data_IF_261505662754
#
_entry.id   IF_261505662754
#
_cell.length_a   1.000
_cell.length_b   1.000
_cell.length_c   1.000
_cell.angle_alpha   90.00
_cell.angle_beta   90.00
_cell.angle_gamma   90.00
#
_symmetry.space_group_name_H-M   'P 1'
#
loop_
_entity.id
_entity.type
_entity.pdbx_description
1 polymer ?
#
# COMPACT_ATOMS: atom_id res chain seq x y z
N UNK A 1 -37.09 17.79 13.61
CA UNK A 1 -36.51 16.57 13.70
C UNK A 1 -35.17 16.89 12.74
N UNK A 2 -34.04 16.68 14.06
CA UNK A 2 -32.67 17.54 12.83
C UNK A 2 -32.49 16.18 11.99
N UNK A 3 -32.60 16.07 10.86
CA UNK A 3 -32.09 14.76 9.84
C UNK A 3 -30.48 14.79 10.73
N UNK A 4 -30.07 13.17 10.74
CA UNK A 4 -28.56 13.15 11.17
C UNK A 4 -27.80 13.95 9.86
N UNK A 5 -26.87 14.46 10.72
CA UNK A 5 -25.74 14.87 8.97
C UNK A 5 -25.23 13.62 8.43
N UNK A 6 -24.95 13.35 7.20
CA UNK A 6 -24.70 12.11 6.80
C UNK A 6 -23.42 11.94 7.00
N UNK A 7 -22.41 11.31 7.50
CA UNK A 7 -21.26 10.49 7.59
C UNK A 7 -20.51 10.82 6.43
N UNK A 8 -19.52 11.44 6.09
CA UNK A 8 -18.41 11.17 5.07
C UNK A 8 -17.88 9.95 4.78
N UNK A 9 -16.76 9.21 4.22
CA UNK A 9 -16.10 8.27 3.97
C UNK A 9 -14.53 9.46 4.19
N UNK A 10 -13.57 8.52 5.16
CA UNK A 10 -12.67 8.83 5.68
C UNK A 10 -12.00 8.39 4.52
N UNK A 11 -10.94 9.39 3.95
CA UNK A 11 -10.28 9.48 2.92
C UNK A 11 -8.80 9.22 3.96
N UNK A 12 -8.79 9.09 4.55
CA UNK A 12 -7.37 9.22 5.56
C UNK A 12 -7.02 7.59 6.09
N UNK A 13 -7.92 7.01 5.83
CA UNK A 13 -8.18 5.84 6.84
C UNK A 13 -7.68 4.44 5.17
N UNK A 14 -6.58 4.46 4.96
CA UNK A 14 -6.03 3.28 4.11
C UNK A 14 -5.87 2.29 4.73
N UNK A 15 -5.29 1.68 4.02
CA UNK A 15 -5.24 -0.38 3.86
C UNK A 15 -3.81 -0.82 4.90
N UNK A 16 -2.72 0.34 4.69
CA UNK A 16 -2.19 0.22 5.47
C UNK A 16 -1.36 1.18 6.21
N UNK A 17 -2.38 2.29 6.89
CA UNK A 17 -2.83 3.40 7.60
C UNK A 17 -2.64 2.31 8.76
N UNK A 18 -2.19 2.78 9.86
CA UNK A 18 -2.32 2.90 11.46
C UNK A 18 -3.41 2.08 11.78
N UNK A 19 -4.51 2.90 11.87
CA UNK A 19 -5.65 2.72 12.75
C UNK A 19 -6.67 1.86 11.58
N UNK A 20 -6.67 1.87 10.54
CA UNK A 20 -6.90 1.38 9.11
C UNK A 20 -6.71 -0.09 9.42
N UNK A 21 -5.56 -0.52 9.44
CA UNK A 21 -4.68 -1.65 9.41
C UNK A 21 -5.40 -2.68 10.87
N UNK A 22 -5.37 -1.92 11.87
CA UNK A 22 -6.40 -2.51 13.10
C UNK A 22 -7.26 -2.61 13.63
N UNK A 23 -8.35 -1.72 12.42
CA UNK A 23 -9.46 -2.01 12.40
C UNK A 23 -9.34 -3.61 11.17
N UNK A 24 -8.49 -3.75 10.56
CA UNK A 24 -8.75 -5.12 9.37
C UNK A 24 -8.86 -5.98 10.35
N UNK A 25 -7.29 -5.90 11.00
CA UNK A 25 -7.09 -7.23 11.90
C UNK A 25 -8.32 -7.44 12.79
N UNK A 26 -8.90 -6.53 13.56
CA UNK A 26 -9.73 -6.45 14.39
C UNK A 26 -11.01 -7.23 13.80
N UNK A 27 -11.67 -6.83 12.82
CA UNK A 27 -12.66 -6.63 12.25
C UNK A 27 -13.37 -8.28 12.57
N UNK A 28 -14.61 -8.71 12.59
CA UNK A 28 -14.65 -10.26 12.96
C UNK A 28 -15.32 -10.80 11.69
N UNK A 29 -14.87 -11.90 11.24
CA UNK A 29 -14.87 -12.70 9.69
C UNK A 29 -15.14 -14.05 9.86
N UNK A 30 -15.34 -14.26 9.19
CA UNK A 30 -16.05 -15.77 9.25
C UNK A 30 -14.60 -16.63 8.53
N UNK A 31 -13.79 -17.49 9.43
CA UNK A 31 -12.44 -18.34 8.82
C UNK A 31 -12.48 -19.90 8.79
N UNK A 32 -11.35 -20.81 8.38
CA UNK A 32 -11.52 -22.07 8.29
C UNK A 32 -11.79 -22.87 9.70
N UNK A 33 -11.11 -22.17 11.03
CA UNK A 33 -11.73 -22.61 12.41
C UNK A 33 -11.68 -21.23 12.96
N UNK A 34 -12.89 -21.05 13.83
CA UNK A 34 -13.25 -19.74 14.43
C UNK A 34 -12.36 -19.51 15.75
N UNK A 35 -11.01 -19.96 15.58
CA UNK A 35 -10.63 -20.46 17.17
C UNK A 35 -9.05 -20.17 16.93
N UNK A 36 -8.71 -18.96 18.02
CA UNK A 36 -7.00 -19.04 17.95
C UNK A 36 -6.82 -18.76 19.15
N UNK A 37 -6.35 -20.56 19.69
CA UNK A 37 -6.55 -20.32 21.05
C UNK A 37 -4.85 -19.84 21.60
N UNK A 38 -4.26 -20.13 20.99
CA UNK A 38 -2.54 -19.78 21.36
C UNK A 38 -2.95 -18.35 21.75
N UNK A 39 -3.66 -17.62 20.74
CA UNK A 39 -3.24 -15.73 21.18
C UNK A 39 -4.61 -15.87 22.33
N UNK A 40 -5.23 -16.42 22.84
CA UNK A 40 -6.19 -15.94 23.70
C UNK A 40 -5.74 -14.77 24.78
N UNK A 41 -4.96 -15.38 25.58
CA UNK A 41 -4.23 -14.73 27.14
C UNK A 41 -3.33 -13.50 26.21
N UNK A 42 -3.11 -13.41 24.98
CA UNK A 42 -2.76 -12.38 24.45
C UNK A 42 -3.63 -11.43 24.03
N UNK A 43 -4.46 -11.19 23.63
CA UNK A 43 -5.73 -10.86 23.42
C UNK A 43 -6.62 -10.09 24.51
N UNK A 44 -6.69 -11.03 24.96
CA UNK A 44 -7.67 -11.05 26.42
C UNK A 44 -6.65 -9.44 27.60
N UNK A 45 -5.02 -9.62 27.50
CA UNK A 45 -4.31 -8.54 27.92
C UNK A 45 -3.98 -7.49 27.06
N UNK A 46 -4.31 -7.36 26.01
CA UNK A 46 -4.67 -6.37 24.87
C UNK A 46 -5.26 -5.54 25.20
N UNK A 47 -6.90 -6.15 25.53
CA UNK A 47 -8.00 -5.53 25.63
C UNK A 47 -8.21 -5.03 26.93
N UNK A 48 -7.19 -5.32 28.19
CA UNK A 48 -7.04 -5.00 29.07
C UNK A 48 -6.34 -3.45 29.17
N UNK A 49 -5.26 -3.70 28.59
CA UNK A 49 -4.46 -2.43 28.20
C UNK A 49 -5.26 -1.19 27.68
N UNK A 50 -5.94 -1.47 26.55
CA UNK A 50 -6.67 -0.92 25.58
C UNK A 50 -7.70 -0.20 26.55
N UNK A 51 -8.15 -0.61 27.37
CA UNK A 51 -9.29 -0.39 28.16
C UNK A 51 -8.77 0.33 29.38
N UNK A 52 -7.57 0.39 29.99
CA UNK A 52 -7.19 1.20 31.13
C UNK A 52 -6.30 2.35 30.40
N UNK A 53 -5.57 2.47 29.08
CA UNK A 53 -5.13 3.46 28.95
C UNK A 53 -5.54 4.37 27.33
N UNK A 54 -6.33 3.75 27.19
CA UNK A 54 -7.26 4.25 25.79
C UNK A 54 -6.51 3.59 24.50
N UNK A 55 -5.08 3.12 24.64
CA UNK A 55 -3.98 2.73 23.34
C UNK A 55 -4.90 1.54 22.66
N UNK A 56 -4.79 1.64 21.12
CA UNK A 56 -5.49 0.82 20.56
C UNK A 56 -3.81 0.06 19.99
N UNK A 57 -3.36 -1.20 20.25
CA UNK A 57 -2.36 -1.37 19.34
C UNK A 57 -2.57 -3.24 18.88
N UNK A 58 -1.55 -3.33 18.22
CA UNK A 58 -1.61 -4.59 17.12
C UNK A 58 -0.19 -4.92 16.40
N UNK A 59 -0.44 -6.07 15.41
CA UNK A 59 0.64 -5.80 15.00
C UNK A 59 0.64 -6.85 13.63
N UNK A 60 1.28 -7.38 13.10
CA UNK A 60 1.80 -8.50 12.10
C UNK A 60 3.18 -9.36 11.96
N UNK A 61 3.47 -10.56 11.78
CA UNK A 61 4.61 -11.20 11.23
C UNK A 61 4.45 -11.63 10.00
N UNK A 62 5.11 -11.33 8.94
CA UNK A 62 4.75 -11.80 7.63
C UNK A 62 5.86 -12.53 7.20
N UNK A 63 5.91 -13.74 6.46
CA UNK A 63 6.67 -14.38 5.64
C UNK A 63 6.51 -14.47 3.96
N UNK A 64 7.09 -14.14 2.88
CA UNK A 64 6.73 -14.55 1.71
C UNK A 64 8.05 -14.81 1.20
N UNK A 65 7.69 -16.18 0.26
CA UNK A 65 8.91 -16.71 -0.68
C UNK A 65 8.27 -16.63 -1.64
N UNK A 66 9.30 -16.45 -2.62
CA UNK A 66 8.34 -15.91 -4.23
C UNK A 66 9.95 -17.15 -5.16
N UNK A 67 9.36 -17.79 -6.13
CA UNK A 67 10.46 -18.47 -7.21
C UNK A 67 10.05 -17.91 -8.46
N UNK A 68 11.34 -17.95 -9.23
CA UNK A 68 11.34 -17.50 -10.44
C UNK A 68 11.22 -18.88 -11.31
N UNK A 69 10.66 -18.77 -12.34
CA UNK A 69 11.08 -19.92 -13.70
C UNK A 69 12.33 -19.68 -13.97
N UNK A 70 12.64 -18.30 -14.02
CA UNK A 70 14.02 -18.39 -14.46
C UNK A 70 14.46 -16.69 -14.34
N UNK A 71 16.31 -16.80 -13.82
CA UNK A 71 16.42 -15.57 -13.86
C UNK A 71 17.85 -14.85 -14.37
N UNK A 72 17.99 -13.85 -14.86
CA UNK A 72 18.24 -13.20 -15.77
C UNK A 72 20.27 -13.19 -15.17
N UNK A 73 20.27 -12.74 -13.88
CA UNK A 73 21.20 -12.22 -12.84
C UNK A 73 21.20 -12.79 -11.40
N UNK A 74 20.83 -13.88 -11.47
CA UNK A 74 21.88 -15.12 -10.44
C UNK A 74 20.70 -15.63 -9.75
N UNK A 75 19.77 -14.72 -9.10
CA UNK A 75 18.92 -15.13 -7.93
C UNK A 75 17.38 -15.32 -8.75
N UNK A 76 17.11 -16.72 -8.36
CA UNK A 76 15.84 -17.03 -8.78
C UNK A 76 14.82 -17.51 -7.97
N UNK A 77 15.05 -17.29 -6.90
CA UNK A 77 14.16 -17.58 -5.47
C UNK A 77 14.12 -16.30 -4.79
N UNK A 78 13.33 -15.85 -3.58
CA UNK A 78 13.92 -14.80 -2.37
C UNK A 78 12.83 -15.30 -1.51
N UNK A 79 13.28 -15.11 -0.02
CA UNK A 79 12.54 -15.25 0.98
C UNK A 79 12.97 -14.00 2.15
N UNK A 80 11.81 -13.69 2.37
CA UNK A 80 11.35 -12.32 3.23
C UNK A 80 10.94 -12.33 4.15
N UNK A 81 10.92 -11.90 5.44
CA UNK A 81 10.11 -11.24 6.34
C UNK A 81 9.70 -9.58 6.47
N UNK A 82 8.88 -9.03 6.96
CA UNK A 82 7.49 -8.21 7.34
C UNK A 82 7.05 -8.18 8.68
N UNK A 83 7.95 -7.17 9.45
CA UNK A 83 7.20 -7.23 11.19
C UNK A 83 6.57 -5.98 11.20
N UNK A 84 5.33 -5.57 11.52
CA UNK A 84 4.66 -4.60 11.77
C UNK A 84 4.27 -4.42 12.89
N UNK A 85 4.46 -3.48 14.08
CA UNK A 85 3.68 -3.42 15.23
C UNK A 85 3.23 -1.57 14.90
N UNK A 86 1.71 -1.52 15.27
CA UNK A 86 0.81 -0.45 14.78
C UNK A 86 0.49 0.01 16.55
N UNK A 87 0.19 1.37 16.76
CA UNK A 87 -0.40 1.37 18.14
C UNK A 87 -1.27 2.62 17.42
N UNK A 88 -2.44 3.28 18.21
CA UNK A 88 -3.28 4.50 17.80
C UNK A 88 -3.76 5.16 19.02
N UNK A 89 -3.47 6.28 19.39
CA UNK A 89 -4.69 6.77 20.97
C UNK A 89 -5.11 8.06 20.60
N UNK A 90 -6.62 8.39 20.62
CA UNK A 90 -7.28 9.48 20.99
C UNK A 90 -6.95 10.05 22.14
N UNK A 91 -6.18 11.66 21.52
CA UNK A 91 -5.47 12.43 22.34
C UNK A 91 -6.85 13.45 22.97
N UNK A 92 -7.49 13.89 21.70
CA UNK A 92 -8.98 14.40 22.14
C UNK A 92 -10.14 13.76 21.68
N UNK A 93 -11.28 14.25 22.13
CA UNK A 93 -12.59 13.74 21.77
C UNK A 93 -12.73 11.98 21.69
N UNK A 94 -11.90 11.19 22.28
CA UNK A 94 -11.92 9.41 22.41
C UNK A 94 -13.64 9.53 21.80
N UNK A 95 -13.80 8.33 21.15
CA UNK A 95 -15.07 8.12 20.83
C UNK A 95 -16.14 8.63 20.00
N UNK A 96 -15.84 9.75 19.48
CA UNK A 96 -16.35 10.65 19.18
C UNK A 96 -15.91 10.81 17.23
N UNK A 97 -16.92 11.28 16.20
CA UNK A 97 -16.45 11.10 15.01
C UNK A 97 -15.04 12.33 14.66
N UNK A 98 -15.20 13.31 15.76
CA UNK A 98 -13.68 14.37 15.69
C UNK A 98 -12.73 14.28 16.42
N UNK A 99 -12.50 12.83 16.59
CA UNK A 99 -11.22 12.36 17.44
C UNK A 99 -10.06 12.76 16.89
N UNK A 100 -8.90 13.64 17.54
CA UNK A 100 -7.74 13.60 17.06
C UNK A 100 -6.74 12.52 17.54
N UNK A 101 -6.37 11.86 16.96
CA UNK A 101 -5.93 10.43 17.13
C UNK A 101 -4.43 10.62 16.93
N UNK A 102 -3.76 10.35 17.95
CA UNK A 102 -1.60 10.13 17.61
C UNK A 102 -1.40 8.93 16.89
N UNK A 103 -1.00 8.11 16.18
CA UNK A 103 -0.35 7.10 15.26
C UNK A 103 0.78 6.51 14.71
N UNK A 104 1.37 5.47 15.29
CA UNK A 104 2.52 5.08 15.22
C UNK A 104 2.45 3.59 14.82
N UNK A 105 3.85 3.80 13.63
CA UNK A 105 4.43 2.28 13.27
C UNK A 105 5.50 2.34 13.41
N UNK A 106 5.97 0.67 13.47
CA UNK A 106 7.25 0.47 14.01
C UNK A 106 7.24 -0.69 12.74
N UNK A 107 8.58 -0.62 12.16
CA UNK A 107 8.89 -1.88 10.75
C UNK A 107 9.86 -2.23 11.01
N UNK A 108 10.32 -3.66 10.98
CA UNK A 108 11.37 -4.53 10.33
C UNK A 108 11.27 -4.90 9.27
N UNK A 109 12.26 -5.08 7.93
CA UNK A 109 12.36 -6.14 7.03
C UNK A 109 13.36 -6.58 6.11
N UNK A 110 13.34 -7.55 6.13
CA UNK A 110 14.51 -8.16 5.89
C UNK A 110 14.44 -9.73 4.62
N UNK A 111 15.63 -9.91 3.80
CA UNK A 111 15.73 -10.86 3.12
C UNK A 111 16.06 -11.95 4.14
N UNK A 112 15.69 -13.39 3.94
CA UNK A 112 16.63 -14.82 4.70
C UNK A 112 16.92 -15.65 3.87
N UNK A 113 18.22 -15.36 4.32
CA UNK A 113 18.91 -17.00 3.33
C UNK A 113 18.83 -16.02 2.08
N UNK A 114 18.61 -15.32 1.44
CA UNK A 114 18.78 -14.85 0.15
C UNK A 114 19.46 -13.61 -0.18
N UNK A 115 20.03 -13.31 -0.96
CA UNK A 115 21.15 -11.94 -1.49
C UNK A 115 19.75 -10.51 -1.40
N UNK A 116 19.22 -10.55 -2.19
CA UNK A 116 18.05 -9.65 -2.11
C UNK A 116 16.45 -9.90 -1.51
N UNK A 117 15.56 -8.91 -1.42
CA UNK A 117 14.21 -9.17 -0.23
C UNK A 117 13.41 -9.50 -1.83
N UNK A 118 12.51 -9.99 -1.59
CA UNK A 118 11.63 -10.01 -2.62
C UNK A 118 11.48 -9.14 -3.72
N UNK A 119 10.82 -7.87 -3.25
CA UNK A 119 11.06 -6.67 -4.09
C UNK A 119 11.91 -6.45 -5.12
N UNK A 120 13.46 -6.68 -4.70
CA UNK A 120 14.50 -6.43 -5.52
C UNK A 120 14.61 -7.77 -6.42
N UNK A 121 14.24 -9.15 -5.86
CA UNK A 121 14.90 -10.07 -6.74
C UNK A 121 13.97 -10.45 -7.30
N UNK A 122 12.40 -10.17 -8.10
CA UNK A 122 11.91 -10.28 -9.38
C UNK A 122 12.25 -9.47 -10.91
N UNK A 123 13.00 -7.56 -9.91
CA UNK A 123 13.95 -7.36 -10.99
C UNK A 123 15.20 -8.33 -11.60
N UNK A 124 16.03 -8.57 -10.67
CA UNK A 124 17.04 -9.87 -10.79
C UNK A 124 16.48 -10.72 -11.87
N UNK A 125 15.47 -11.63 -11.43
CA UNK A 125 14.66 -12.66 -12.04
C UNK A 125 14.63 -11.84 -13.88
N UNK A 126 13.94 -10.50 -14.37
CA UNK A 126 14.15 -9.98 -15.10
C UNK A 126 12.57 -9.22 -15.47
N UNK A 127 11.84 -9.45 -14.77
CA UNK A 127 10.69 -8.13 -14.38
C UNK A 127 11.03 -6.65 -14.58
N UNK A 128 10.48 -6.05 -15.19
CA UNK A 128 10.66 -4.44 -15.35
C UNK A 128 9.73 -3.79 -14.14
N UNK A 129 9.33 -4.59 -13.56
CA UNK A 129 8.44 -4.12 -11.90
C UNK A 129 8.54 -5.00 -11.18
N UNK A 130 9.14 -4.85 -9.61
CA UNK A 130 8.82 -5.34 -8.48
C UNK A 130 7.37 -6.17 -8.41
N UNK A 131 7.62 -7.65 -8.23
CA UNK A 131 7.32 -8.60 -8.45
C UNK A 131 6.15 -8.92 -6.18
N UNK A 132 6.94 -7.60 -5.45
CA UNK A 132 5.81 -7.58 -4.54
C UNK A 132 6.64 -6.59 -4.18
N UNK A 133 5.73 -5.48 -4.14
CA UNK A 133 5.76 -3.60 -4.07
C UNK A 133 6.70 -3.26 -2.69
N UNK A 134 5.90 -3.66 -1.52
CA UNK A 134 6.70 -3.23 -0.14
C UNK A 134 7.32 -4.64 0.79
N UNK A 135 8.24 -5.40 -0.22
CA UNK A 135 9.07 -6.33 0.66
C UNK A 135 10.58 -6.19 0.47
N UNK A 136 10.61 -4.80 0.68
CA UNK A 136 11.91 -4.61 0.55
C UNK A 136 12.64 -4.29 1.78
N UNK A 137 13.50 -4.31 2.19
CA UNK A 137 14.97 -4.22 3.29
C UNK A 137 15.27 -2.82 3.78
N UNK A 138 14.64 -3.02 5.26
CA UNK A 138 15.39 -1.79 6.46
C UNK A 138 15.35 -2.46 7.63
N UNK A 139 16.41 -1.91 8.56
CA UNK A 139 16.10 -2.51 9.87
C UNK A 139 14.90 -1.79 10.77
N UNK A 140 14.68 -2.32 12.17
CA UNK A 140 14.02 -1.94 13.03
C UNK A 140 13.79 -0.21 13.15
N UNK A 141 12.54 0.01 12.85
CA UNK A 141 12.94 1.14 13.55
C UNK A 141 11.22 2.02 13.44
N UNK A 142 11.25 3.21 13.86
CA UNK A 142 9.87 4.05 13.86
C UNK A 142 9.40 4.36 12.20
N UNK A 143 8.61 3.99 11.20
CA UNK A 143 8.37 4.08 9.79
C UNK A 143 7.28 5.22 9.71
N UNK A 144 6.26 5.20 10.57
CA UNK A 144 5.15 6.52 10.54
C UNK A 144 5.11 7.10 11.88
N UNK A 145 4.97 8.04 12.37
CA UNK A 145 4.09 8.52 13.55
C UNK A 145 3.24 10.07 12.72
N UNK A 146 2.20 10.34 13.37
CA UNK A 146 1.23 11.29 12.80
C UNK A 146 0.53 11.71 13.53
N UNK A 147 -0.50 12.50 13.02
CA UNK A 147 -1.43 12.94 14.32
C UNK A 147 -2.86 13.11 12.68
N UNK A 148 -4.06 12.78 13.44
CA UNK A 148 -4.85 12.21 12.53
C UNK A 148 -6.57 13.02 12.87
N UNK A 149 -7.50 13.69 12.14
CA UNK A 149 -8.63 14.49 12.62
C UNK A 149 -9.22 14.55 11.17
N UNK A 150 -10.86 13.91 12.29
CA UNK A 150 -11.53 14.50 10.60
C UNK A 150 -12.73 14.97 11.84
N UNK A 151 -13.48 16.26 11.09
CA UNK A 151 -13.65 17.21 11.28
C UNK A 151 -15.39 17.40 10.63
N UNK A 152 -16.09 18.34 11.30
CA UNK A 152 -17.69 18.43 10.65
C UNK A 152 -18.32 17.32 10.02
N UNK A 153 -18.52 15.96 11.06
CA UNK A 153 -18.74 15.00 10.07
C UNK A 153 -18.41 14.41 8.89
N UNK A 154 -16.85 14.54 8.96
CA UNK A 154 -15.95 13.88 7.80
C UNK A 154 -16.12 15.45 6.71
N UNK A 155 -16.83 16.24 6.66
CA UNK A 155 -16.44 17.05 5.01
C UNK A 155 -14.93 17.99 5.33
N UNK A 156 -13.81 17.87 6.53
CA UNK A 156 -12.66 18.54 6.39
C UNK A 156 -11.81 16.78 6.81
N UNK A 157 -11.05 16.55 6.69
CA UNK A 157 -9.93 15.74 7.08
C UNK A 157 -8.57 16.12 6.93
N UNK A 158 -7.76 15.50 7.99
CA UNK A 158 -6.17 15.72 7.55
C UNK A 158 -5.52 14.77 8.31
N UNK A 159 -4.12 14.32 7.96
CA UNK A 159 -3.03 14.13 8.94
C UNK A 159 -1.77 14.93 8.66
N UNK A 160 -0.96 15.05 9.67
CA UNK A 160 0.39 15.54 9.47
C UNK A 160 1.22 14.60 10.54
N UNK A 161 2.36 14.40 9.98
CA UNK A 161 3.22 13.74 10.56
C UNK A 161 4.30 13.34 9.60
N UNK A 162 5.08 11.95 10.14
CA UNK A 162 5.51 11.43 9.34
C UNK A 162 4.92 9.96 8.18
N UNK A 163 4.43 9.78 7.45
CA UNK A 163 3.35 8.66 6.67
C UNK A 163 4.03 8.21 5.64
N UNK A 164 3.22 6.82 5.29
CA UNK A 164 3.19 6.45 4.16
C UNK A 164 2.51 6.84 2.91
N UNK A 165 3.15 7.87 2.33
CA UNK A 165 2.61 8.56 1.26
C UNK A 165 1.77 7.44 0.45
N UNK A 166 1.92 6.54 -0.03
CA UNK A 166 1.01 5.45 -0.80
C UNK A 166 -0.35 5.18 -0.28
N UNK A 167 -0.20 5.34 0.89
CA UNK A 167 -1.58 5.54 1.63
C UNK A 167 -2.40 6.29 1.25
N UNK A 168 -1.95 7.27 0.63
CA UNK A 168 -2.73 8.58 0.92
C UNK A 168 -3.01 8.66 -1.19
N UNK A 169 -1.85 8.66 -1.62
CA UNK A 169 -1.72 9.05 -2.98
C UNK A 169 -2.45 7.86 -4.01
N UNK A 170 -3.65 8.35 -4.78
CA UNK A 170 -3.88 7.61 -5.82
C UNK A 170 -4.18 5.76 -4.60
N UNK A 171 -4.67 5.66 -3.50
CA UNK A 171 -5.06 4.61 -2.97
C UNK A 171 -6.48 4.05 -3.34
N UNK A 172 -6.72 3.09 -3.47
CA UNK A 172 -7.83 1.90 -3.69
C UNK A 172 -7.47 0.98 -2.61
N UNK A 173 -8.70 -0.16 -2.80
CA UNK A 173 -8.74 -1.04 -1.78
C UNK A 173 -8.02 -2.37 -1.82
N UNK A 174 -7.32 -2.53 -2.64
CA UNK A 174 -6.04 -3.56 -2.90
C UNK A 174 -5.23 -3.16 -2.88
N UNK A 175 -4.73 -2.33 -2.40
CA UNK A 175 -3.18 -1.76 -2.43
C UNK A 175 -1.88 -2.60 -0.96
N UNK A 176 -2.62 -3.44 -0.34
CA UNK A 176 -2.56 -4.19 0.42
C UNK A 176 -1.67 -5.01 0.63
N UNK A 177 -0.03 -5.11 -0.29
CA UNK A 177 0.73 -6.29 -0.26
C UNK A 177 0.86 -7.55 0.88
N UNK A 178 0.31 -6.91 2.23
CA UNK A 178 0.67 -8.18 3.16
C UNK A 178 -0.65 -9.08 3.35
N UNK A 179 -1.88 -9.03 2.40
CA UNK A 179 -3.13 -9.97 2.17
C UNK A 179 -3.43 -9.57 0.51
N UNK A 180 -3.27 -9.10 -0.42
CA UNK A 180 -3.77 -8.72 -1.80
C UNK A 180 -2.81 -9.12 -2.67
N UNK A 181 -2.70 -8.57 -3.77
CA UNK A 181 -2.03 -8.31 -4.73
C UNK A 181 -0.07 -7.95 -4.09
N UNK A 182 0.62 -8.62 -5.36
CA UNK A 182 2.19 -8.48 -4.86
C UNK A 182 2.61 -8.02 -5.65
N UNK A 183 2.56 -7.82 -6.81
CA UNK A 183 2.89 -7.19 -8.07
C UNK A 183 2.82 -5.81 -7.33
N UNK A 184 3.93 -4.84 -8.14
CA UNK A 184 3.75 -3.59 -8.02
C UNK A 184 2.52 -2.58 -9.06
N UNK A 185 2.18 -3.31 -10.10
CA UNK A 185 1.50 -3.15 -11.22
C UNK A 185 -0.07 -3.12 -10.27
N UNK A 186 -0.16 -4.07 -9.59
CA UNK A 186 -1.55 -3.75 -8.70
C UNK A 186 -1.96 -3.15 -7.30
N UNK A 187 -0.57 -3.25 -7.04
CA UNK A 187 -0.88 -3.01 -5.19
C UNK A 187 -0.68 -1.09 -5.63
N UNK A 188 0.23 -0.96 -5.64
CA UNK A 188 0.19 0.65 -6.11
C UNK A 188 0.10 1.38 -7.56
N UNK A 189 0.40 2.84 -7.61
CA UNK A 189 0.91 3.50 -9.03
C UNK A 189 2.15 3.07 -9.32
N UNK A 190 2.47 2.46 -10.68
CA UNK A 190 4.21 2.23 -10.93
C UNK A 190 4.38 3.91 -12.05
N UNK A 191 3.53 4.47 -11.73
CA UNK A 191 3.53 5.73 -12.80
C UNK A 191 3.92 7.06 -11.88
N UNK A 192 3.90 7.12 -10.47
CA UNK A 192 3.79 8.23 -10.00
C UNK A 192 4.99 7.56 -8.94
N UNK A 193 5.89 8.73 -8.56
CA UNK A 193 6.99 9.05 -8.13
C UNK A 193 7.14 8.95 -6.64
N UNK A 194 6.24 8.42 -6.16
CA UNK A 194 5.81 8.90 -5.22
C UNK A 194 6.78 8.44 -3.65
N UNK A 195 7.20 9.27 -2.85
CA UNK A 195 8.00 9.15 -1.84
C UNK A 195 7.44 7.50 -0.54
N UNK A 196 8.53 6.62 -0.11
CA UNK A 196 7.59 5.82 0.72
C UNK A 196 7.54 6.21 1.60
N UNK A 197 8.07 6.93 2.67
CA UNK A 197 8.00 7.34 3.76
C UNK A 197 8.83 9.06 4.05
N UNK A 198 8.31 9.89 4.52
CA UNK A 198 8.44 11.26 4.45
C UNK A 198 7.43 12.17 5.48
N UNK A 199 8.04 13.06 5.95
CA UNK A 199 7.38 13.74 6.64
C UNK A 199 6.67 14.76 5.89
N UNK A 200 4.99 15.20 6.09
CA UNK A 200 4.40 16.19 5.68
C UNK A 200 2.87 15.98 5.68
N UNK A 201 1.65 16.19 5.50
CA UNK A 201 0.38 16.69 5.37
C UNK A 201 -0.55 16.46 4.02
N UNK A 202 -1.84 15.86 4.81
CA UNK A 202 -2.49 14.99 3.38
C UNK A 202 -4.12 15.76 3.98
N UNK A 203 -4.78 16.92 3.18
CA UNK A 203 -5.72 17.35 3.94
C UNK A 203 -6.94 16.85 2.32
N UNK A 204 -8.10 16.59 3.13
CA UNK A 204 -9.53 15.81 2.68
C UNK A 204 -10.61 17.12 2.73
N UNK A 205 -11.12 17.74 1.63
CA UNK A 205 -12.45 18.11 1.74
C UNK A 205 -13.41 18.14 0.94
N UNK A 206 -14.89 17.53 1.33
CA UNK A 206 -15.68 17.56 1.02
C UNK A 206 -16.57 18.85 0.54
N UNK A 207 -16.58 19.79 -0.75
CA UNK A 207 -17.13 20.93 -1.25
C UNK A 207 -18.68 21.25 -0.71
N UNK A 208 -19.47 20.32 -1.23
CA UNK A 208 -20.59 20.05 -1.54
C UNK A 208 -21.34 19.52 -0.52
N UNK A 209 -22.77 19.12 -0.66
CA UNK A 209 -23.70 17.86 0.02
C UNK A 209 -23.49 16.85 -0.57
N UNK A 210 -22.71 16.53 -1.99
CA UNK A 210 -22.48 15.26 -2.43
C UNK A 210 -20.89 14.87 -1.90
N UNK A 211 -20.71 13.76 -2.33
CA UNK A 211 -20.07 12.63 -2.27
C UNK A 211 -18.49 13.00 -2.92
N UNK A 212 -18.39 13.72 -3.68
CA UNK A 212 -17.11 14.63 -4.55
C UNK A 212 -16.67 15.61 -3.32
N UNK A 213 -14.83 14.89 -3.16
CA UNK A 213 -13.99 15.32 -2.95
C UNK A 213 -12.83 16.09 -3.45
N UNK A 214 -12.02 17.02 -3.24
CA UNK A 214 -10.80 17.28 -2.99
C UNK A 214 -9.83 17.04 -2.02
N UNK A 215 -8.54 16.37 -2.08
CA UNK A 215 -7.54 15.79 -1.40
C UNK A 215 -6.29 16.01 -2.09
N UNK A 216 -5.51 16.89 -0.92
CA UNK A 216 -4.24 17.18 -1.19
C UNK A 216 -2.96 16.86 -0.47
N UNK A 217 -2.03 16.94 -1.20
CA UNK A 217 -0.67 16.95 -0.29
C UNK A 217 0.73 17.34 -0.42
N UNK A 218 1.25 17.36 0.39
CA UNK A 218 3.09 17.52 0.23
C UNK A 218 3.56 16.37 1.43
N UNK A 219 4.74 16.04 0.47
CA UNK A 219 5.85 15.10 1.50
C UNK A 219 7.59 15.65 1.01
N UNK A 220 7.61 15.26 2.01
CA UNK A 220 9.49 15.16 2.06
C UNK A 220 9.73 14.34 0.77
N UNK A 221 10.38 14.40 -0.23
CA UNK A 221 10.27 13.43 -1.58
C UNK A 221 11.91 12.87 -1.24
N UNK A 222 12.77 12.75 -0.40
CA UNK A 222 13.82 12.02 -0.13
C UNK A 222 14.40 12.23 1.18
N UNK A 223 13.45 10.86 1.71
CA UNK A 223 13.77 10.72 3.33
C UNK A 223 13.81 9.22 3.55
N UNK A 224 14.77 8.85 4.63
CA UNK A 224 14.84 7.79 5.21
C UNK A 224 13.72 6.99 5.44
N UNK A 225 13.67 5.60 5.30
CA UNK A 225 12.75 4.65 6.13
C UNK A 225 12.23 5.00 6.99
N UNK A 226 12.70 4.56 7.89
CA UNK A 226 13.04 4.77 9.63
C UNK A 226 13.68 6.04 10.29
N UNK A 227 13.00 6.66 11.42
CA UNK A 227 13.26 7.49 12.20
C UNK A 227 12.60 8.65 11.78
N UNK A 228 13.00 10.12 12.64
CA UNK A 228 11.76 11.07 12.77
C UNK A 228 11.90 11.79 11.34
N UNK A 229 12.70 11.82 10.89
CA UNK A 229 13.37 12.99 9.21
C UNK A 229 12.79 13.92 9.37
N UNK A 230 11.99 14.90 10.45
CA UNK A 230 11.36 16.22 10.21
C UNK A 230 12.31 17.29 9.68
N UNK A 231 13.05 17.16 10.14
CA UNK A 231 14.65 18.14 9.84
C UNK A 231 14.19 18.78 8.13
N UNK A 232 14.19 17.32 7.22
CA UNK A 232 14.50 16.80 5.96
C UNK A 232 13.45 17.97 5.11
N UNK A 233 12.21 17.64 5.70
CA UNK A 233 11.34 18.75 5.20
C UNK A 233 11.46 20.61 5.36
N UNK A 234 12.21 20.64 6.06
CA UNK A 234 12.44 22.36 6.44
C UNK A 234 13.92 22.73 5.59
N UNK A 235 14.91 21.85 5.68
CA UNK A 235 16.52 21.74 5.75
C UNK A 235 16.29 21.80 3.43
N UNK A 236 15.38 21.06 3.21
CA UNK A 236 16.00 21.10 1.91
C UNK A 236 14.38 21.03 1.28
N UNK A 237 14.63 21.53 -0.11
CA UNK A 237 13.85 21.74 -1.17
C UNK A 237 13.18 20.53 -2.28
N UNK A 238 13.07 19.26 -1.14
CA UNK A 238 13.10 18.25 -2.34
C UNK A 238 11.19 17.67 -1.61
N UNK A 239 9.99 18.28 -2.20
CA UNK A 239 9.29 17.86 -2.08
C UNK A 239 8.27 17.14 -3.21
N UNK A 240 7.50 15.97 -2.71
CA UNK A 240 6.36 15.83 -3.47
C UNK A 240 4.98 16.22 -3.01
N UNK A 241 4.66 16.37 -4.32
CA UNK A 241 3.03 17.42 -3.97
C UNK A 241 2.13 16.79 -4.93
N UNK A 242 1.03 16.68 -4.27
CA UNK A 242 -0.36 15.33 -5.12
C UNK A 242 -1.71 16.81 -4.93
N UNK A 243 -2.39 16.66 -5.58
CA UNK A 243 -3.78 16.88 -5.93
C UNK A 243 -4.70 16.06 -6.45
N UNK A 244 -5.86 15.40 -5.94
CA UNK A 244 -6.69 14.62 -6.11
C UNK A 244 -8.13 15.03 -6.49
N UNK A 245 -9.01 14.64 -7.35
CA UNK A 245 -10.25 15.42 -7.53
C UNK A 245 -11.08 13.62 -7.32
N UNK A 246 -12.15 13.26 -6.61
CA UNK A 246 -12.89 12.13 -6.67
C UNK A 246 -14.24 12.31 -6.54
N UNK A 247 -15.04 10.75 -6.24
CA UNK A 247 -15.82 11.03 -5.53
C UNK A 247 -16.17 9.74 -5.41
N UNK A 248 -16.31 9.57 -3.97
CA UNK A 248 -17.17 8.41 -2.87
C UNK A 248 -18.14 7.98 -3.23
N UNK A 249 -18.73 6.62 -3.06
CA UNK A 249 -20.28 6.29 -2.59
C UNK A 249 -21.21 6.52 -4.36
N UNK A 250 -20.31 6.30 -5.44
CA UNK A 250 -20.78 6.97 -6.81
C UNK A 250 -22.10 5.83 -7.04
N UNK A 251 -21.85 4.66 -7.07
CA UNK A 251 -23.01 3.83 -7.14
C UNK A 251 -23.81 3.66 -5.47
N UNK A 252 -25.32 3.80 -5.79
CA UNK A 252 -26.44 3.82 -5.04
C UNK A 252 -26.47 3.02 -4.36
N UNK A 253 -25.82 1.47 -4.30
CA UNK A 253 -25.68 0.47 -3.60
C UNK A 253 -25.02 1.17 -1.56
N UNK A 254 -25.72 0.41 -1.09
CA UNK A 254 -24.81 -0.03 0.69
C UNK A 254 -24.13 -0.52 0.39
N UNK A 255 -22.85 -0.58 0.88
CA UNK A 255 -21.95 -1.11 0.98
C UNK A 255 -22.02 -2.04 2.16
N UNK A 256 -21.70 -3.46 1.71
CA UNK A 256 -21.94 -4.20 3.65
C UNK A 256 -20.60 -4.49 4.17
N UNK A 257 -21.13 -4.59 5.24
CA UNK A 257 -20.07 -4.14 6.52
C UNK A 257 -18.88 -5.08 6.38
N UNK A 258 -19.23 -6.45 6.15
CA UNK A 258 -17.95 -7.04 5.56
C UNK A 258 -17.20 -6.88 4.53
N UNK A 259 -17.46 -6.02 3.58
CA UNK A 259 -16.75 -4.96 2.20
C UNK A 259 -16.06 -3.77 2.53
N UNK A 260 -16.71 -3.40 4.00
CA UNK A 260 -16.04 -2.36 4.48
C UNK A 260 -14.55 -2.14 4.68
N UNK A 261 -14.18 -1.70 3.67
CA UNK A 261 -12.14 -1.90 4.36
C UNK A 261 -12.29 -0.18 4.78
N UNK A 262 -11.27 -0.13 5.55
CA UNK A 262 -10.46 1.15 5.26
C UNK A 262 -11.28 2.23 4.91
N UNK A 263 -11.10 1.93 3.13
CA UNK A 263 -11.18 3.50 2.43
C UNK A 263 -13.27 2.69 1.79
N UNK A 264 -13.78 3.58 1.64
CA UNK A 264 -14.91 3.50 0.90
C UNK A 264 -14.82 2.57 -0.43
N UNK A 265 -15.73 1.59 -0.27
CA UNK A 265 -15.40 0.15 -1.74
C UNK A 265 -15.54 0.93 -3.18
N UNK A 266 -16.94 2.09 -2.85
CA UNK A 266 -17.31 2.78 -4.35
C UNK A 266 -15.94 4.07 -4.25
N UNK A 267 -15.42 3.75 -4.91
CA UNK A 267 -14.40 5.35 -5.66
C UNK A 267 -14.20 5.64 -7.06
N UNK A 268 -13.85 6.53 -7.27
CA UNK A 268 -13.55 6.77 -8.82
C UNK A 268 -12.44 8.01 -8.57
N UNK A 269 -11.63 8.42 -8.42
CA UNK A 269 -10.60 9.72 -8.72
C UNK A 269 -9.82 9.45 -10.04
N UNK A 270 -9.12 11.05 -10.04
CA UNK A 270 -7.83 11.42 -10.63
C UNK A 270 -7.35 12.25 -9.80
N UNK A 271 -5.90 11.88 -9.75
CA UNK A 271 -4.84 12.14 -9.03
C UNK A 271 -3.93 13.18 -9.72
N UNK A 272 -3.34 13.98 -9.68
CA UNK A 272 -1.99 14.62 -10.56
C UNK A 272 -1.52 14.73 -9.69
N UNK A 273 0.57 14.91 -9.71
CA UNK A 273 1.65 14.43 -8.70
C UNK A 273 2.37 15.16 -9.69
N UNK A 274 3.48 15.69 -9.02
CA UNK A 274 4.81 16.41 -9.11
C UNK A 274 5.80 16.03 -7.74
N UNK A 275 7.19 15.99 -8.05
CA UNK A 275 8.15 15.97 -7.48
C UNK A 275 9.19 17.05 -7.76
N UNK A 276 10.15 17.49 -6.67
CA UNK A 276 10.90 18.36 -6.92
C UNK A 276 12.27 17.59 -7.52
N UNK A 277 13.44 18.11 -8.07
CA UNK A 277 14.07 17.56 -8.51
C UNK A 277 15.38 16.55 -6.91
N UNK A 278 15.77 16.00 -7.56
CA UNK A 278 16.22 15.09 -6.01
C UNK A 278 17.90 15.34 -6.55
N UNK A 279 18.43 16.46 -5.11
CA UNK A 279 19.91 16.87 -5.44
C UNK A 279 20.73 15.36 -4.92
N UNK A 280 22.06 15.32 -5.79
CA UNK A 280 23.55 15.02 -4.86
C UNK A 280 23.21 15.19 -3.69
N UNK A 281 23.87 14.25 -2.79
CA UNK A 281 23.85 13.89 -1.36
C UNK A 281 25.64 13.53 -1.16
N UNK A 282 26.72 13.99 -1.06
CA UNK A 282 27.98 12.95 -0.78
C UNK A 282 27.79 12.30 0.11
N UNK A 283 28.02 11.17 0.42
CA UNK A 283 28.31 9.48 1.09
C UNK A 283 26.92 9.50 1.32
N UNK A 284 25.89 8.87 0.58
CA UNK A 284 24.58 8.74 0.50
C UNK A 284 24.53 7.70 -0.68
N UNK A 285 24.66 6.49 0.33
CA UNK A 285 24.49 5.32 -0.15
C UNK A 285 23.05 4.33 -0.21
N UNK A 286 22.31 5.16 -0.15
CA UNK A 286 20.66 4.57 -0.39
C UNK A 286 20.10 4.81 -2.01
N UNK A 287 20.27 4.14 -2.33
CA UNK A 287 20.00 4.12 -3.97
C UNK A 287 19.00 4.77 -4.27
N UNK A 288 17.53 4.83 -3.01
CA UNK A 288 16.22 5.78 -3.28
C UNK A 288 16.56 6.93 -3.17
N UNK A 289 17.70 7.34 -2.62
CA UNK A 289 18.26 8.97 -2.59
C UNK A 289 19.14 9.75 -3.32
N UNK A 290 19.44 8.98 -4.50
CA UNK A 290 20.26 9.31 -5.49
C UNK A 290 19.59 10.76 -6.17
N UNK A 291 19.85 11.65 -6.97
CA UNK A 291 20.06 12.80 -7.79
C UNK A 291 18.83 12.05 -8.76
N UNK A 292 17.98 12.68 -8.90
CA UNK A 292 16.87 12.82 -10.02
C UNK A 292 16.58 13.76 -10.56
N UNK A 293 15.98 13.95 -11.82
CA UNK A 293 15.24 15.07 -12.56
C UNK A 293 13.87 15.33 -11.79
N UNK A 294 13.48 16.59 -11.78
CA UNK A 294 11.80 16.63 -11.74
C UNK A 294 11.27 15.48 -12.27
N UNK A 295 9.72 14.95 -11.45
CA UNK A 295 9.05 14.09 -11.82
C UNK A 295 7.58 14.93 -11.73
N UNK A 296 6.23 14.50 -12.74
CA UNK A 296 5.08 14.94 -13.28
C UNK A 296 4.28 13.63 -13.77
N UNK A 297 3.30 13.84 -13.23
CA UNK A 297 2.46 12.89 -13.91
C UNK A 297 0.86 12.79 -13.39
N UNK A 298 0.04 12.42 -13.98
CA UNK A 298 -1.21 11.72 -13.78
C UNK A 298 -1.54 10.45 -13.63
N UNK A 299 -2.84 10.10 -12.65
CA UNK A 299 -3.31 8.75 -12.44
C UNK A 299 -4.52 8.90 -12.61
N UNK A 300 -5.00 7.65 -12.98
CA UNK A 300 -6.49 7.59 -12.26
C UNK A 300 -7.18 6.38 -11.86
N UNK A 301 -8.28 6.60 -11.07
CA UNK A 301 -8.48 4.55 -10.32
C UNK A 301 -9.92 4.98 -10.13
N UNK A 302 -10.74 3.94 -10.42
CA UNK A 302 -11.75 3.39 -10.21
C UNK A 302 -11.71 2.17 -10.03
N UNK A 303 -13.07 2.23 -8.60
CA UNK A 303 -13.67 0.41 -7.92
C UNK A 303 -15.08 1.08 -7.39
N UNK A 304 -15.83 -0.54 -7.77
CA UNK A 304 -16.66 -0.26 -7.80
C UNK A 304 -17.28 -2.54 -7.21
N UNK A 305 -17.95 -1.96 -5.98
CA UNK A 305 -18.46 -3.44 -5.57
C UNK A 305 -19.80 -4.12 -6.47
N UNK A 306 -19.94 -4.74 -6.64
CA UNK A 306 -21.25 -5.59 -7.51
C UNK A 306 -21.70 -6.62 -6.56
N UNK A 307 -22.87 -6.51 -6.42
CA UNK A 307 -23.48 -7.35 -5.04
C UNK A 307 -22.63 -6.80 -3.47
N UNK A 308 -22.18 -7.96 -2.50
CA UNK A 308 -21.72 -7.81 -1.57
C UNK A 308 -20.19 -8.37 -1.13
N UNK A 309 -20.06 -9.61 -2.69
CA UNK A 309 -19.01 -10.16 -2.74
C UNK A 309 -17.89 -9.92 -3.43
N UNK A 310 -18.37 -9.15 -4.70
CA UNK A 310 -17.52 -8.75 -5.95
C UNK A 310 -16.66 -7.19 -5.66
N UNK A 311 -15.73 -7.08 -6.37
CA UNK A 311 -15.65 -5.85 -6.64
C UNK A 311 -14.62 -5.94 -7.85
N UNK A 312 -15.10 -4.96 -8.66
CA UNK A 312 -13.84 -5.05 -9.59
C UNK A 312 -13.02 -3.81 -9.47
N UNK A 313 -11.51 -3.54 -10.49
CA UNK A 313 -11.10 -2.21 -10.76
C UNK A 313 -10.37 -1.87 -11.86
N UNK A 314 -10.48 -0.82 -12.21
CA UNK A 314 -9.63 -0.42 -13.17
C UNK A 314 -8.95 1.07 -13.02
N UNK A 315 -7.68 0.91 -13.10
CA UNK A 315 -6.29 1.93 -12.62
C UNK A 315 -5.71 2.12 -13.86
N UNK A 316 -4.85 3.50 -14.05
CA UNK A 316 -4.10 3.65 -14.74
C UNK A 316 -3.08 4.91 -14.53
N UNK A 317 -1.84 5.25 -15.45
CA UNK A 317 -1.60 6.53 -15.41
C UNK A 317 -0.33 6.44 -16.45
N UNK A 318 0.19 8.18 -16.23
CA UNK A 318 1.16 8.25 -17.27
C UNK A 318 2.27 9.60 -16.71
N UNK A 319 3.37 9.29 -16.60
CA UNK A 319 4.64 10.16 -16.00
C UNK A 319 5.71 10.11 -15.91
N UNK A 320 6.46 10.66 -15.43
CA UNK A 320 8.19 10.41 -15.75
C UNK A 320 8.90 10.21 -13.97
N UNK A 321 9.38 9.30 -13.90
CA UNK A 321 10.37 9.47 -12.49
C UNK A 321 9.94 8.22 -11.84
N UNK A 322 8.33 7.62 -11.95
CA UNK A 322 7.81 6.25 -11.59
C UNK A 322 8.62 5.32 -11.90
N UNK A 323 7.95 3.93 -11.63
CA UNK A 323 9.02 2.77 -12.08
C UNK A 323 8.15 2.66 -13.67
N UNK A 324 7.37 2.79 -13.56
CA UNK A 324 6.74 3.07 -15.23
C UNK A 324 6.60 4.17 -15.73
N UNK A 325 6.87 4.62 -17.19
CA UNK A 325 6.26 6.17 -17.76
C UNK A 325 4.80 6.04 -17.86
N UNK A 326 4.33 4.47 -18.43
CA UNK A 326 2.45 4.40 -18.64
C UNK A 326 2.40 3.03 -18.35
N UNK A 327 1.35 2.80 -17.81
CA UNK A 327 0.77 1.88 -16.64
C UNK A 327 -1.26 1.79 -17.49
N UNK A 328 -1.63 0.45 -17.22
CA UNK A 328 -3.43 0.23 -17.08
C UNK A 328 -3.33 -1.19 -16.41
N UNK A 329 -3.89 -1.22 -15.22
CA UNK A 329 -4.63 -2.16 -14.71
C UNK A 329 -5.88 -2.38 -14.72
N UNK A 330 -6.10 -3.44 -14.69
CA UNK A 330 -7.83 -3.49 -14.11
C UNK A 330 -7.60 -5.57 -13.61
N UNK A 331 -8.39 -5.37 -12.42
CA UNK A 331 -8.55 -6.72 -12.05
C UNK A 331 -10.11 -6.44 -11.10
N UNK A 332 -10.25 -7.62 -10.25
CA UNK A 332 -11.41 -8.76 -9.71
C UNK A 332 -11.28 -9.27 -8.65
N UNK A 333 -12.12 -8.78 -7.24
CA UNK A 333 -11.47 -9.54 -6.17
C UNK A 333 -13.21 -10.47 -5.57
N UNK A 334 -13.07 -10.88 -5.03
CA UNK A 334 -14.46 -12.29 -4.50
C UNK A 334 -14.18 -12.80 -3.09
N UNK A 335 -15.10 -12.51 -2.14
CA UNK A 335 -15.40 -12.50 -0.91
C UNK A 335 -15.89 -14.01 -0.50
N UNK A 336 -16.06 -15.28 -0.60
CA UNK A 336 -17.01 -16.10 -0.24
C UNK A 336 -17.56 -15.61 0.93
N UNK A 337 -19.02 -15.78 0.80
CA UNK A 337 -19.98 -15.21 2.29
C UNK A 337 -19.95 -16.10 2.95
N UNK A 338 -19.62 -17.27 2.67
CA UNK A 338 -19.42 -18.20 3.69
C UNK A 338 -17.97 -18.22 4.69
N UNK A 339 -17.04 -17.84 4.35
CA UNK A 339 -15.67 -17.34 4.50
C UNK A 339 -15.22 -16.14 4.32
N UNK A 340 -16.04 -14.89 5.34
CA UNK A 340 -15.59 -13.47 4.50
C UNK A 340 -14.39 -12.66 4.89
N UNK A 341 -13.42 -13.79 5.23
CA UNK A 341 -11.92 -13.24 5.87
C UNK A 341 -11.27 -13.77 5.01
N UNK A 342 -11.26 -14.70 3.65
CA UNK A 342 -10.65 -15.46 2.68
C UNK A 342 -11.37 -13.96 1.67
N UNK A 343 -9.97 -14.09 0.66
CA UNK A 343 -10.26 -12.87 -0.61
C UNK A 343 -9.28 -13.84 -1.86
N UNK A 344 -10.05 -14.03 -2.88
CA UNK A 344 -9.40 -14.18 -4.30
C UNK A 344 -9.61 -12.85 -4.90
N UNK A 345 -8.32 -12.91 -6.22
CA UNK A 345 -7.93 -11.75 -6.65
C UNK A 345 -7.18 -12.23 -7.70
N UNK A 346 -8.00 -11.73 -8.88
CA UNK A 346 -7.11 -11.65 -10.56
C UNK A 346 -7.17 -10.24 -11.14
N UNK A 347 -6.01 -9.94 -11.75
CA UNK A 347 -6.12 -8.90 -12.00
C UNK A 347 -4.83 -9.36 -13.85
N UNK A 348 -5.16 -8.34 -14.71
CA UNK A 348 -4.50 -8.12 -15.39
C UNK A 348 -3.58 -6.33 -15.84
N UNK A 349 -2.25 -6.47 -16.11
CA UNK A 349 -1.96 -5.22 -15.98
C UNK A 349 -0.66 -4.94 -17.39
N UNK A 350 -0.62 -4.04 -18.04
CA UNK A 350 0.34 -3.90 -19.00
C UNK A 350 0.69 -2.17 -18.70
N UNK A 351 2.34 -2.27 -18.88
CA UNK A 351 2.66 -1.39 -18.55
C UNK A 351 4.32 -1.20 -19.44
N UNK A 352 4.60 0.07 -18.99
CA UNK A 352 5.89 0.51 -19.89
C UNK A 352 6.73 1.32 -19.00
N UNK A 353 7.84 0.03 -18.08
CA UNK A 353 8.85 0.15 -17.11
C UNK A 353 9.87 1.36 -17.43
N UNK A 354 10.03 2.34 -16.71
CA UNK A 354 11.17 3.44 -16.33
C UNK A 354 12.25 3.25 -16.36
N UNK A 355 13.65 3.08 -17.06
CA UNK A 355 14.71 2.68 -16.55
C UNK A 355 15.43 3.61 -15.02
N UNK A 356 15.10 4.50 -15.25
CA UNK A 356 15.66 5.82 -14.38
C UNK A 356 15.59 5.30 -12.48
N UNK A 357 14.92 4.65 -12.60
CA UNK A 357 13.92 3.57 -11.25
C UNK A 357 14.14 2.54 -10.94
N UNK A 358 15.19 1.76 -11.97
CA UNK A 358 15.41 0.84 -11.52
C UNK A 358 16.76 0.61 -11.09
N UNK A 359 17.15 0.83 -9.94
CA UNK A 359 18.13 1.01 -9.03
C UNK A 359 18.58 -0.14 -8.18
N UNK A 360 18.54 -1.24 -8.68
CA UNK A 360 19.16 -2.10 -8.01
C UNK A 360 20.51 -2.07 -9.08
N UNK A 361 21.34 -2.55 -8.57
CA UNK A 361 23.04 -3.17 -8.82
C UNK A 361 22.79 -4.16 -9.33
N UNK A 362 22.60 -4.45 -11.06
CA UNK A 362 22.56 -4.89 -11.63
C UNK A 362 24.19 -5.49 -12.83
N UNK A 363 24.44 -6.58 -12.91
CA UNK A 363 25.98 -6.62 -13.37
C UNK A 363 26.09 -5.93 -14.72
N UNK A 364 25.25 -5.71 -15.71
CA UNK A 364 24.95 -5.07 -16.72
C UNK A 364 24.38 -3.88 -16.74
N UNK A 365 24.78 -3.19 -17.61
CA UNK A 365 24.24 -1.53 -18.33
C UNK A 365 22.63 -2.08 -18.26
N UNK A 366 21.66 -1.06 -17.83
CA UNK A 366 20.01 -0.96 -18.28
C UNK A 366 20.46 -0.37 -19.81
N UNK A 367 19.54 -0.42 -20.75
CA UNK A 367 18.95 -0.16 -22.07
C UNK A 367 18.54 1.08 -21.97
N UNK A 368 18.70 2.34 -22.34
CA UNK A 368 18.03 3.40 -21.94
C UNK A 368 16.34 3.49 -22.49
N UNK A 369 16.05 2.31 -23.02
CA UNK A 369 14.16 2.06 -23.53
C UNK A 369 14.23 0.82 -22.88
N UNK A 370 13.11 0.73 -22.08
CA UNK A 370 12.77 -1.14 -21.80
C UNK A 370 11.31 -1.37 -22.72
N UNK A 371 11.46 -2.07 -22.65
CA UNK A 371 9.51 -3.21 -24.21
C UNK A 371 8.90 -2.71 -23.11
N UNK A 372 7.59 -2.77 -22.97
CA UNK A 372 6.92 -2.98 -22.13
C UNK A 372 6.69 -4.42 -21.63
N UNK A 373 5.43 -4.51 -20.98
CA UNK A 373 5.13 -6.02 -20.29
C UNK A 373 3.92 -6.00 -19.92
N UNK A 374 3.41 -7.03 -20.19
CA UNK A 374 2.11 -7.35 -19.01
C UNK A 374 2.54 -8.39 -17.90
N UNK A 375 1.27 -8.39 -17.32
CA UNK A 375 1.71 -9.19 -16.29
C UNK A 375 0.16 -9.68 -15.89
N UNK A 376 0.31 -11.20 -15.46
CA UNK A 376 -1.54 -11.59 -14.92
C UNK A 376 -1.04 -12.06 -13.59
N UNK A 377 -1.81 -11.46 -12.61
CA UNK A 377 -1.72 -12.00 -11.07
C UNK A 377 -2.94 -12.43 -10.62
N UNK A 378 -2.91 -13.76 -9.77
CA UNK A 378 -3.99 -14.29 -9.07
C UNK A 378 -3.57 -14.61 -7.78
N UNK A 379 -4.17 -14.62 -6.79
CA UNK A 379 -4.05 -15.18 -5.35
C UNK A 379 -5.17 -15.61 -4.97
N UNK A 380 -5.25 -16.34 -3.92
CA UNK A 380 -5.96 -16.75 -2.54
C UNK A 380 -5.64 -16.49 -0.83
N UNK A 381 -6.19 -15.32 -0.77
CA UNK A 381 -6.03 -15.35 0.98
C UNK A 381 -6.58 -16.52 1.92
N UNK A 382 -6.22 -17.71 2.32
CA UNK A 382 -6.88 -18.97 2.88
C UNK A 382 -6.70 -18.23 4.38
N UNK A 383 -7.89 -17.84 5.18
CA UNK A 383 -7.78 -17.26 6.42
C UNK A 383 -7.76 -18.34 7.29
N UNK A 384 -6.89 -19.28 7.53
CA UNK A 384 -6.73 -20.41 8.36
C UNK A 384 -7.55 -20.16 10.11
N UNK A 385 -7.65 -18.75 10.91
CA UNK A 385 -7.57 -18.61 11.84
C UNK A 385 -7.83 -17.26 11.57
N UNK A 386 -8.83 -16.36 12.67
CA UNK A 386 -8.54 -14.98 12.68
C UNK A 386 -7.30 -14.56 12.76
N UNK A 387 -6.40 -14.78 13.70
CA UNK A 387 -4.93 -14.36 13.36
C UNK A 387 -4.02 -14.83 11.90
N UNK A 388 -4.46 -16.13 11.73
CA UNK A 388 -3.45 -16.47 10.84
C UNK A 388 -3.70 -17.20 9.18
N UNK A 389 -3.26 -16.12 8.58
CA UNK A 389 -3.67 -16.73 6.89
C UNK A 389 -2.40 -16.85 6.11
N UNK A 390 -2.73 -18.08 5.33
CA UNK A 390 -1.87 -18.49 4.21
C UNK A 390 -2.16 -17.97 2.42
N UNK A 391 -1.37 -17.74 1.79
CA UNK A 391 -1.29 -17.02 0.80
C UNK A 391 -0.85 -17.65 -0.42
N UNK A 392 -1.45 -18.45 -1.52
CA UNK A 392 -0.66 -19.01 -2.49
C UNK A 392 -1.15 -17.65 -3.27
N UNK A 393 -0.06 -17.29 -4.15
CA UNK A 393 -0.04 -16.29 -5.13
C UNK A 393 0.87 -16.84 -6.31
N UNK A 394 0.35 -16.20 -7.70
CA UNK A 394 1.14 -16.85 -9.12
C UNK A 394 1.02 -15.25 -10.17
N UNK A 395 2.25 -15.41 -10.40
CA UNK A 395 2.20 -14.19 -11.85
C UNK A 395 2.84 -14.69 -12.56
N UNK A 396 2.46 -14.40 -13.86
CA UNK A 396 2.90 -15.08 -15.26
C UNK A 396 3.20 -13.17 -15.85
N UNK A 397 4.34 -13.20 -16.12
CA UNK A 397 4.77 -11.96 -17.05
C UNK A 397 5.26 -12.12 -18.47
N UNK A 398 4.67 -11.32 -18.81
CA UNK A 398 5.14 -11.53 -20.88
C UNK A 398 5.99 -10.74 -21.39
N UNK A 399 6.68 -10.63 -21.67
CA UNK A 399 7.75 -9.72 -22.43
C UNK A 399 8.49 -8.90 -20.82
N UNK A 400 9.19 -9.75 -20.32
CA UNK A 400 9.60 -9.02 -19.36
C UNK A 400 10.55 -8.22 -19.44
N UNK A 401 10.53 -7.02 -19.35
CA UNK A 401 11.49 -5.83 -19.74
C UNK A 401 12.45 -6.12 -19.74
N UNK A 402 13.24 -6.60 -18.64
CA UNK A 402 14.68 -6.54 -18.08
C UNK A 402 15.34 -8.20 -18.65
N UNK A 403 14.66 -8.89 -19.12
CA UNK A 403 14.89 -9.98 -20.04
C UNK A 403 14.35 -10.25 -21.25
N UNK A 404 14.57 -9.45 -22.12
CA UNK A 404 13.83 -9.46 -23.49
C UNK A 404 14.01 -10.46 -23.97
N UNK A 405 15.11 -11.54 -23.92
CA UNK A 405 15.34 -12.78 -24.58
C UNK A 405 14.41 -13.91 -24.19
N UNK A 406 13.49 -13.56 -23.01
CA UNK A 406 12.52 -14.63 -22.89
C UNK A 406 11.07 -13.73 -22.89
N UNK A 407 10.30 -15.02 -23.53
CA UNK A 407 8.58 -14.46 -23.57
C UNK A 407 7.90 -14.37 -22.42
N UNK A 408 8.19 -15.81 -21.40
CA UNK A 408 7.72 -15.31 -20.49
C UNK A 408 8.64 -15.38 -19.14
N UNK A 409 7.99 -14.85 -18.48
CA UNK A 409 8.53 -15.35 -16.70
C UNK A 409 7.45 -15.70 -15.60
N UNK A 410 7.30 -16.87 -15.08
CA UNK A 410 6.63 -17.24 -13.79
C UNK A 410 6.84 -16.92 -12.76
N UNK A 411 6.04 -16.58 -11.62
CA UNK A 411 6.72 -16.19 -10.33
C UNK A 411 5.51 -17.03 -9.20
N UNK A 412 5.59 -18.19 -8.88
CA UNK A 412 5.39 -18.59 -7.49
C UNK A 412 5.47 -18.21 -5.86
N UNK A 413 4.53 -17.57 -5.34
CA UNK A 413 4.78 -16.97 -4.12
C UNK A 413 3.99 -18.02 -3.17
N UNK A 414 4.43 -17.82 -2.19
CA UNK A 414 3.59 -18.18 -1.11
C UNK A 414 4.18 -17.28 0.27
N UNK A 415 2.95 -16.40 0.47
CA UNK A 415 2.90 -15.41 1.56
C UNK A 415 2.27 -16.13 3.01
N UNK A 416 2.85 -16.48 4.54
CA UNK A 416 1.85 -16.44 5.28
C UNK A 416 1.68 -15.45 6.42
N UNK A 417 0.40 -14.76 7.28
CA UNK A 417 1.04 -13.50 7.84
C UNK A 417 0.36 -14.36 9.03
N UNK A 418 0.39 -13.53 10.42
CA UNK A 418 0.53 -13.95 11.84
C UNK A 418 -0.20 -12.51 12.03
N UNK A 419 -1.38 -12.56 12.46
CA UNK A 419 -1.97 -10.81 13.25
C UNK A 419 -1.51 -11.15 15.06
N UNK A 420 -1.46 -10.36 15.72
CA UNK A 420 -1.57 -10.14 16.88
C UNK A 420 -2.12 -8.58 17.45
#
# INVERSE_FOLDING_TARGET
MVVPEKTRADLLKGTLEVEGDLEEDATPRTTVTNAAPALSPWMTWKARVQAATGITFGGSYGLLYQNYSSSRFGQNDSLGHKFTFNASKALLNAGKPNALTFDIAIEDRRAIGTDLPPTFAGLVAGSGLPTAATWSQFDLGITQFYIRQTLSSGRFQYTIGKIFAPNFVDAYPFFDDNRQFLNLAFSTSPTIAVPLRGFGFVGVAYPGSGNAYVKAGMFTANSANTGATIGDFFSHNEHFYFAEVGQTQFARRPIPIHARGPMDANNMHLTFWYRDPLAFRPGETNPLLRPRDKAYGVAFSINQMIGAEYMWFLRGGVGTGGFAKANVTGGFGYRPPSRTADLFGIGVGWSQPDVPEIDVPLPVPLPTNLPSQTVGEVFYRLALTPAFAVTPDFQLIFNPSLDPRRDTLSVFSLRARLAF
#
